data_IF_146838337727
#
_entry.id   IF_146838337727
#
_cell.length_a   1.000
_cell.length_b   1.000
_cell.length_c   1.000
_cell.angle_alpha   90.00
_cell.angle_beta   90.00
_cell.angle_gamma   90.00
#
_symmetry.space_group_name_H-M   'P 1'
#
loop_
_entity.id
_entity.type
_entity.pdbx_description
1 polymer ?
#
# COMPACT_ATOMS: atom_id res chain seq x y z
N UNK A 1 -22.83 -2.93 -47.88
CA UNK A 1 -22.39 -4.11 -46.31
C UNK A 1 -21.40 -3.48 -45.47
N UNK A 2 -21.88 -2.88 -44.61
CA UNK A 2 -20.83 -2.16 -43.19
C UNK A 2 -20.60 -3.51 -42.60
N UNK A 3 -18.71 -3.39 -42.61
CA UNK A 3 -18.01 -4.11 -42.45
C UNK A 3 -18.21 -4.19 -40.81
N UNK A 4 -18.81 -5.12 -40.17
CA UNK A 4 -18.51 -4.98 -38.57
C UNK A 4 -17.48 -5.25 -38.18
N UNK A 5 -16.69 -4.04 -37.99
CA UNK A 5 -15.69 -3.93 -37.18
C UNK A 5 -15.68 -4.79 -35.81
N UNK A 6 -14.89 -5.76 -35.68
CA UNK A 6 -14.48 -6.88 -34.54
C UNK A 6 -14.40 -6.10 -33.18
N UNK A 7 -15.55 -6.43 -32.35
CA UNK A 7 -15.30 -5.67 -30.74
C UNK A 7 -14.17 -6.24 -30.38
N UNK A 8 -12.77 -5.74 -29.55
CA UNK A 8 -11.88 -6.38 -29.19
C UNK A 8 -11.81 -6.39 -27.45
N UNK A 9 -11.23 -7.38 -26.77
CA UNK A 9 -10.89 -7.39 -25.26
C UNK A 9 -9.45 -7.97 -25.11
N UNK A 10 -9.15 -7.16 -24.42
CA UNK A 10 -7.51 -7.86 -23.85
C UNK A 10 -7.28 -8.06 -23.04
N UNK A 11 -6.43 -9.03 -22.39
CA UNK A 11 -6.47 -9.49 -21.35
C UNK A 11 -4.73 -9.62 -21.25
N UNK A 12 -3.85 -9.19 -19.83
CA UNK A 12 -2.38 -9.09 -19.79
C UNK A 12 -2.33 -9.66 -18.19
N UNK A 13 -1.41 -10.59 -18.38
CA UNK A 13 -0.30 -11.33 -17.52
C UNK A 13 0.71 -10.78 -17.75
N UNK A 14 1.35 -10.03 -16.18
CA UNK A 14 2.11 -8.95 -15.87
C UNK A 14 3.57 -9.67 -15.16
N UNK A 15 4.49 -9.57 -15.64
CA UNK A 15 5.74 -10.26 -15.43
C UNK A 15 6.86 -8.69 -14.71
N UNK A 16 7.82 -9.15 -14.34
CA UNK A 16 9.00 -7.74 -14.11
C UNK A 16 9.54 -7.64 -15.86
N UNK A 17 9.76 -8.36 -16.74
CA UNK A 17 10.71 -8.08 -17.57
C UNK A 17 9.62 -8.22 -18.67
N UNK A 18 8.78 -8.83 -18.80
CA UNK A 18 7.80 -9.08 -19.94
C UNK A 18 6.29 -9.16 -19.66
N UNK A 19 5.63 -8.90 -20.84
CA UNK A 19 4.05 -8.78 -20.19
C UNK A 19 2.95 -9.97 -21.51
N UNK A 20 2.33 -10.86 -20.93
CA UNK A 20 1.85 -11.43 -22.13
C UNK A 20 0.59 -11.47 -22.31
N UNK A 21 -0.02 -11.08 -23.40
CA UNK A 21 -1.52 -10.19 -24.02
C UNK A 21 -1.89 -11.05 -24.58
N UNK A 22 -3.61 -11.50 -24.75
CA UNK A 22 -4.26 -12.08 -25.48
C UNK A 22 -5.49 -10.41 -25.73
N UNK A 23 -5.80 -11.17 -26.97
CA UNK A 23 -7.14 -10.65 -27.33
C UNK A 23 -7.89 -11.78 -27.89
N UNK A 24 -9.54 -11.37 -27.37
CA UNK A 24 -10.57 -12.10 -27.90
C UNK A 24 -11.78 -11.46 -28.35
N UNK A 25 -12.37 -11.89 -29.05
CA UNK A 25 -13.92 -10.94 -29.48
C UNK A 25 -14.82 -10.85 -28.29
N UNK A 26 -16.29 -10.27 -28.76
CA UNK A 26 -17.96 -10.20 -28.22
C UNK A 26 -17.86 -11.56 -27.66
N UNK A 27 -17.31 -13.13 -28.62
CA UNK A 27 -18.08 -13.90 -28.49
C UNK A 27 -17.33 -15.23 -27.46
N UNK A 28 -15.97 -14.07 -27.10
CA UNK A 28 -14.90 -14.59 -26.15
C UNK A 28 -13.99 -15.76 -26.98
N UNK A 29 -13.85 -15.54 -28.63
CA UNK A 29 -13.12 -16.62 -29.35
C UNK A 29 -11.77 -15.96 -29.38
N UNK A 30 -10.67 -16.28 -29.19
CA UNK A 30 -9.87 -15.98 -29.37
C UNK A 30 -8.74 -15.64 -30.56
N UNK A 31 -8.54 -14.40 -30.70
CA UNK A 31 -8.10 -13.93 -31.83
C UNK A 31 -6.12 -13.60 -32.23
N UNK A 32 -5.76 -13.58 -30.82
CA UNK A 32 -4.19 -14.28 -30.87
C UNK A 32 -3.83 -13.69 -29.66
N UNK A 33 -2.78 -13.79 -29.02
CA UNK A 33 -1.64 -13.87 -28.13
C UNK A 33 -0.12 -13.84 -28.44
N UNK A 34 0.46 -12.57 -27.85
CA UNK A 34 1.49 -11.78 -27.86
C UNK A 34 2.41 -11.66 -26.84
N UNK A 35 3.80 -11.88 -26.72
CA UNK A 35 4.47 -10.93 -25.68
C UNK A 35 5.32 -9.98 -25.90
N UNK A 36 5.37 -9.30 -25.27
CA UNK A 36 5.89 -7.73 -25.06
C UNK A 36 6.66 -7.15 -24.25
N UNK A 37 8.13 -6.37 -24.27
CA UNK A 37 8.84 -5.62 -23.13
C UNK A 37 7.81 -4.84 -22.13
N UNK A 38 8.76 -5.41 -20.72
CA UNK A 38 7.69 -4.12 -20.17
C UNK A 38 8.28 -2.80 -19.79
N UNK A 39 8.26 -2.05 -20.53
CA UNK A 39 8.61 -1.25 -21.33
C UNK A 39 7.83 -0.03 -22.07
N UNK A 40 8.38 1.49 -21.89
CA UNK A 40 7.59 1.98 -22.74
C UNK A 40 7.48 1.93 -24.32
N UNK A 41 8.74 1.23 -25.00
CA UNK A 41 8.07 0.19 -26.52
C UNK A 41 7.17 -0.34 -26.62
N UNK A 42 7.21 -1.59 -25.70
CA UNK A 42 6.82 -2.86 -25.61
C UNK A 42 5.17 -2.21 -25.68
N UNK A 43 4.85 -1.16 -24.58
CA UNK A 43 3.26 -0.58 -24.17
C UNK A 43 2.54 -0.16 -25.34
N UNK A 44 3.16 0.61 -26.42
CA UNK A 44 2.97 0.94 -27.42
C UNK A 44 2.83 -0.56 -28.69
N UNK A 45 3.82 -1.38 -28.51
CA UNK A 45 3.43 -2.57 -29.48
C UNK A 45 2.43 -3.28 -29.32
N UNK A 46 2.14 -3.59 -27.64
CA UNK A 46 1.22 -4.27 -27.50
C UNK A 46 -0.22 -3.18 -27.32
N UNK A 47 -0.31 -2.02 -27.40
CA UNK A 47 -1.78 -1.22 -27.63
C UNK A 47 -2.00 -1.26 -29.61
N UNK A 48 -0.68 -1.23 -29.89
CA UNK A 48 -0.81 -1.54 -31.35
C UNK A 48 -1.26 -2.86 -31.41
N UNK A 49 -0.70 -3.86 -31.53
CA UNK A 49 -1.21 -5.19 -31.54
C UNK A 49 -2.63 -5.49 -31.17
N UNK A 50 -2.80 -4.96 -30.22
CA UNK A 50 -4.78 -5.30 -29.83
C UNK A 50 -5.74 -4.49 -30.64
N UNK A 51 -5.29 -3.03 -31.23
CA UNK A 51 -6.22 -2.53 -31.60
C UNK A 51 -6.05 -2.71 -33.05
N UNK A 52 -4.82 -3.52 -33.73
CA UNK A 52 -4.98 -4.43 -35.07
C UNK A 52 -5.58 -5.81 -35.07
N UNK A 53 -6.48 -5.82 -34.37
CA UNK A 53 -8.09 -6.85 -34.57
C UNK A 53 -8.84 -6.36 -34.25
N UNK A 54 -9.42 -5.45 -34.25
CA UNK A 54 -10.16 -4.02 -34.02
C UNK A 54 -10.26 -3.32 -33.18
N UNK A 55 -11.81 -3.00 -32.83
CA UNK A 55 -12.11 -1.94 -32.02
C UNK A 55 -12.11 -2.08 -30.76
N UNK A 56 -10.80 -1.62 -30.04
CA UNK A 56 -10.55 -2.47 -28.61
C UNK A 56 -11.43 -1.76 -27.35
N UNK A 57 -12.05 -2.26 -27.19
CA UNK A 57 -13.36 -2.08 -26.05
C UNK A 57 -12.53 -1.65 -24.92
N UNK A 58 -11.73 -2.69 -24.23
CA UNK A 58 -11.05 -2.84 -22.58
C UNK A 58 -10.13 -3.44 -22.67
N UNK A 59 -9.61 -3.01 -21.97
CA UNK A 59 -8.23 -4.05 -21.34
C UNK A 59 -8.12 -4.75 -19.53
N UNK A 60 -8.11 -6.35 -19.28
CA UNK A 60 -8.45 -7.12 -18.59
C UNK A 60 -6.40 -6.99 -17.71
N UNK A 61 -5.99 -6.09 -16.73
CA UNK A 61 -4.85 -6.30 -16.86
C UNK A 61 -4.45 -6.78 -14.95
N UNK A 62 -3.58 -7.67 -14.77
CA UNK A 62 -3.05 -8.60 -13.85
C UNK A 62 -2.48 -7.23 -13.28
N UNK A 63 -2.02 -7.19 -11.68
CA UNK A 63 -1.56 -6.91 -10.55
C UNK A 63 -1.10 -5.28 -11.44
N UNK A 64 -2.44 -4.68 -11.61
CA UNK A 64 -1.94 -2.89 -11.63
C UNK A 64 -1.43 -2.16 -10.79
N UNK A 65 -1.38 -2.63 -9.67
CA UNK A 65 -0.64 -2.29 -8.68
C UNK A 65 0.75 -2.71 -8.76
N UNK A 66 1.54 -3.39 -9.48
CA UNK A 66 3.05 -3.95 -9.45
C UNK A 66 3.47 -3.58 -10.87
N UNK A 67 3.54 -5.02 -11.46
CA UNK A 67 4.19 -5.32 -12.29
C UNK A 67 3.23 -4.34 -13.63
N UNK A 68 1.79 -4.51 -13.55
CA UNK A 68 1.01 -4.00 -14.41
C UNK A 68 1.19 -2.05 -14.49
N UNK A 69 1.60 -1.85 -13.30
CA UNK A 69 1.72 0.16 -13.17
C UNK A 69 1.53 0.96 -14.50
N UNK A 70 2.75 0.32 -14.88
CA UNK A 70 3.23 1.46 -16.30
C UNK A 70 2.64 0.93 -17.37
N UNK A 71 1.85 -0.34 -17.72
CA UNK A 71 0.86 -0.50 -19.10
C UNK A 71 -0.41 -0.24 -18.49
N UNK A 72 -0.86 -0.28 -17.63
CA UNK A 72 -2.30 0.25 -16.82
C UNK A 72 -2.12 1.75 -16.57
N UNK A 73 -0.90 2.99 -16.94
CA UNK A 73 -1.35 3.90 -16.93
C UNK A 73 -1.06 4.43 -18.32
N UNK A 74 -0.26 3.75 -19.39
CA UNK A 74 0.36 3.58 -20.77
C UNK A 74 -1.35 3.73 -21.45
N UNK A 75 -1.97 2.94 -21.20
CA UNK A 75 -3.46 2.11 -21.29
C UNK A 75 -4.65 3.55 -21.65
N UNK A 76 -4.67 3.72 -20.61
CA UNK A 76 -5.42 4.71 -19.90
C UNK A 76 -5.05 6.60 -20.18
N UNK A 77 -3.84 6.74 -20.56
CA UNK A 77 -2.95 7.85 -21.37
C UNK A 77 -3.60 7.52 -22.66
N UNK A 78 -4.19 6.78 -23.21
CA UNK A 78 -4.31 6.59 -24.99
C UNK A 78 -6.08 6.01 -24.74
N UNK A 79 -6.78 6.66 -23.95
CA UNK A 79 -8.12 6.54 -23.95
C UNK A 79 -8.82 5.43 -23.65
N UNK A 80 -8.21 3.94 -23.28
CA UNK A 80 -8.45 2.56 -23.28
C UNK A 80 -8.91 2.37 -21.91
N UNK A 81 -10.15 1.64 -21.84
CA UNK A 81 -10.57 0.98 -20.53
C UNK A 81 -10.10 0.07 -19.77
N UNK A 82 -9.47 0.50 -18.58
CA UNK A 82 -8.54 -0.92 -18.02
C UNK A 82 -9.24 -1.28 -16.84
N UNK A 83 -9.52 -2.81 -16.44
CA UNK A 83 -9.95 -3.12 -15.38
C UNK A 83 -9.44 -3.95 -14.81
N UNK A 84 -8.87 -3.86 -13.58
CA UNK A 84 -7.79 -4.91 -12.55
C UNK A 84 -8.97 -6.47 -12.18
N UNK A 85 -7.92 -7.38 -12.55
CA UNK A 85 -8.98 -8.24 -12.80
C UNK A 85 -7.98 -9.11 -11.24
N UNK A 86 -8.54 -8.99 -10.69
CA UNK A 86 -8.35 -10.31 -9.12
C UNK A 86 -7.83 -11.75 -9.77
N UNK A 87 -6.93 -12.15 -9.18
CA UNK A 87 -6.32 -13.72 -9.03
C UNK A 87 -7.55 -14.39 -9.19
N UNK A 88 -7.71 -15.68 -10.04
CA UNK A 88 -8.35 -16.64 -9.45
C UNK A 88 -8.24 -17.45 -8.89
N UNK A 89 -9.16 -18.32 -7.97
CA UNK A 89 -8.95 -18.95 -6.89
C UNK A 89 -7.56 -20.13 -7.41
N UNK A 90 -7.02 -20.13 -6.34
CA UNK A 90 -6.07 -21.52 -6.29
C UNK A 90 -6.36 -22.76 -7.04
N UNK A 91 -7.65 -22.98 -6.42
CA UNK A 91 -8.50 -24.57 -6.67
C UNK A 91 -8.51 -24.59 -8.17
N UNK A 92 -9.04 -23.32 -9.21
CA UNK A 92 -9.28 -23.69 -10.11
C UNK A 92 -7.93 -24.00 -11.13
N UNK A 93 -7.00 -22.77 -10.44
CA UNK A 93 -5.92 -22.47 -11.30
C UNK A 93 -4.82 -24.06 -11.33
N UNK A 94 -4.76 -25.05 -10.57
CA UNK A 94 -4.35 -26.50 -10.57
C UNK A 94 -4.53 -27.55 -11.58
N UNK A 95 -6.01 -26.76 -12.11
CA UNK A 95 -6.48 -27.56 -13.45
C UNK A 95 -5.83 -27.46 -14.43
N UNK A 96 -5.71 -26.38 -15.14
CA UNK A 96 -5.30 -26.12 -16.33
C UNK A 96 -4.38 -25.84 -17.05
N UNK A 97 -3.51 -26.41 -15.90
CA UNK A 97 -1.64 -25.99 -16.89
C UNK A 97 -1.04 -24.52 -16.31
N UNK A 98 -0.02 -24.08 -16.26
CA UNK A 98 0.44 -23.18 -15.73
C UNK A 98 1.12 -22.68 -16.95
N UNK A 99 0.28 -21.73 -18.18
CA UNK A 99 1.18 -20.94 -18.91
C UNK A 99 0.68 -19.40 -19.12
N UNK A 100 1.79 -18.58 -19.38
CA UNK A 100 1.59 -17.21 -19.42
C UNK A 100 0.15 -16.30 -20.16
N UNK A 101 0.35 -17.47 -21.38
CA UNK A 101 -0.77 -17.15 -22.89
C UNK A 101 -2.14 -17.61 -22.16
N UNK A 102 -2.41 -18.61 -20.91
CA UNK A 102 -3.43 -19.33 -20.67
C UNK A 102 -3.95 -17.94 -19.43
N UNK A 103 -2.73 -17.26 -18.61
CA UNK A 103 -3.37 -16.61 -17.92
C UNK A 103 -4.06 -15.14 -18.48
N UNK A 104 -3.11 -14.23 -19.61
CA UNK A 104 -3.95 -13.62 -20.56
C UNK A 104 -5.36 -14.22 -21.24
N UNK A 105 -5.28 -14.94 -21.15
CA UNK A 105 -6.74 -15.07 -21.77
C UNK A 105 -7.82 -15.18 -20.51
N UNK A 106 -7.15 -16.05 -20.08
CA UNK A 106 -8.48 -15.20 -18.23
C UNK A 106 -8.55 -14.44 -18.29
N UNK A 107 -7.66 -13.59 -18.05
CA UNK A 107 -7.87 -12.26 -17.90
C UNK A 107 -8.83 -11.41 -18.73
N UNK A 108 -8.26 -11.72 -20.11
CA UNK A 108 -9.52 -11.00 -21.03
C UNK A 108 -10.91 -11.41 -21.11
N UNK A 109 -11.30 -12.86 -20.05
CA UNK A 109 -12.87 -13.57 -20.45
C UNK A 109 -12.97 -12.59 -19.07
N UNK A 110 -12.32 -12.77 -18.22
CA UNK A 110 -12.95 -11.59 -17.16
C UNK A 110 -12.97 -10.55 -17.01
N UNK A 111 -12.43 -10.24 -17.92
CA UNK A 111 -12.29 -8.31 -18.34
C UNK A 111 -14.04 -8.50 -19.28
N UNK A 112 -14.20 -9.00 -20.33
CA UNK A 112 -15.55 -9.37 -20.43
C UNK A 112 -16.64 -9.57 -20.28
N UNK A 113 -16.35 -10.14 -19.22
CA UNK A 113 -17.63 -10.80 -18.60
C UNK A 113 -17.90 -10.31 -17.07
N UNK A 114 -16.98 -8.62 -17.14
CA UNK A 114 -16.97 -7.91 -16.10
C UNK A 114 -17.36 -8.64 -14.63
N UNK A 115 -16.38 -9.84 -14.56
CA UNK A 115 -16.66 -11.06 -13.37
C UNK A 115 -14.81 -10.24 -12.50
N UNK A 116 -15.33 -10.20 -11.30
CA UNK A 116 -14.56 -9.83 -10.12
C UNK A 116 -13.35 -8.18 -10.48
N UNK A 117 -13.98 -8.29 -11.60
CA UNK A 117 -12.87 -6.77 -11.68
C UNK A 117 -13.23 -5.26 -11.05
N UNK A 118 -11.80 -4.91 -10.84
CA UNK A 118 -11.33 -3.68 -9.94
C UNK A 118 -11.22 -2.53 -10.67
N UNK A 119 -11.56 -1.00 -10.77
CA UNK A 119 -11.07 0.06 -10.74
C UNK A 119 -9.82 -0.14 -10.59
N UNK A 120 -8.30 -0.04 -11.06
CA UNK A 120 -7.09 0.19 -11.02
C UNK A 120 -7.11 1.41 -10.24
N UNK A 121 -6.29 1.72 -9.27
CA UNK A 121 -5.47 3.08 -8.93
C UNK A 121 -4.72 3.63 -9.84
N UNK A 122 -4.72 4.86 -9.64
CA UNK A 122 -4.62 6.06 -10.89
C UNK A 122 -3.10 6.10 -11.38
N UNK A 123 -2.37 5.96 -9.79
CA UNK A 123 -0.82 6.14 -9.16
C UNK A 123 0.16 7.04 -10.68
N UNK A 124 -0.88 7.95 -10.56
CA UNK A 124 0.01 9.34 -11.41
C UNK A 124 -0.33 10.71 -10.97
N UNK A 125 -1.33 10.59 -9.22
CA UNK A 125 -1.07 12.36 -8.85
C UNK A 125 -0.23 12.41 -7.57
N UNK A 126 -0.99 13.07 -6.69
CA UNK A 126 -0.16 13.23 -5.36
C UNK A 126 0.07 12.26 -4.33
N UNK A 127 -0.64 11.12 -4.23
CA UNK A 127 -0.96 10.11 -3.73
C UNK A 127 -0.27 9.50 -4.11
N UNK A 128 0.32 8.96 -4.73
CA UNK A 128 1.11 8.14 -5.87
C UNK A 128 2.84 8.65 -5.00
N UNK A 129 3.06 10.38 -5.33
CA UNK A 129 4.15 10.69 -5.23
C UNK A 129 4.01 10.37 -3.56
N UNK A 130 3.18 10.96 -2.85
CA UNK A 130 2.97 10.56 -0.90
C UNK A 130 3.72 8.80 -0.68
N UNK A 131 3.64 8.24 -1.71
CA UNK A 131 3.25 6.75 -1.58
C UNK A 131 4.87 6.32 -1.87
N UNK A 132 5.81 7.35 -2.68
CA UNK A 132 7.18 6.69 -3.17
C UNK A 132 7.59 7.25 -2.01
N UNK A 133 7.52 8.52 -1.42
CA UNK A 133 8.17 8.72 0.25
C UNK A 133 7.74 8.17 1.05
N UNK A 134 7.08 7.58 1.54
CA UNK A 134 6.67 6.87 2.32
C UNK A 134 7.30 5.43 1.99
N UNK A 135 7.27 5.20 1.44
CA UNK A 135 8.55 4.05 1.06
C UNK A 135 9.56 3.87 1.46
N UNK A 136 10.50 5.26 1.07
CA UNK A 136 11.68 5.40 1.40
C UNK A 136 11.51 5.91 3.79
N UNK A 137 10.46 6.50 4.02
CA UNK A 137 10.57 6.72 4.98
C UNK A 137 10.13 5.66 5.67
N UNK A 138 9.55 4.79 5.47
CA UNK A 138 9.26 3.06 6.35
C UNK A 138 10.23 2.39 6.44
N UNK A 139 11.34 2.63 5.40
CA UNK A 139 12.86 1.68 5.46
C UNK A 139 13.31 2.72 6.11
N UNK A 140 13.72 3.67 6.46
CA UNK A 140 14.38 4.59 7.45
C UNK A 140 14.16 4.08 8.70
N UNK A 141 13.18 4.09 8.78
CA UNK A 141 12.53 3.98 10.42
C UNK A 141 12.77 2.59 10.67
N UNK A 142 12.35 1.32 9.76
CA UNK A 142 12.77 -0.13 10.49
C UNK A 142 14.27 -0.27 10.23
N UNK A 143 15.49 -0.03 9.35
CA UNK A 143 16.92 0.13 9.32
C UNK A 143 17.23 0.89 10.56
N UNK A 144 16.26 1.90 10.90
CA UNK A 144 17.31 2.87 12.52
C UNK A 144 16.55 1.82 13.30
N UNK A 145 15.25 1.53 13.58
CA UNK A 145 15.27 0.55 14.47
C UNK A 145 16.25 -0.71 14.79
N UNK A 146 16.04 -1.45 13.37
CA UNK A 146 17.42 -2.85 13.30
C UNK A 146 18.60 -2.30 13.87
N UNK A 147 19.48 -1.17 13.19
CA UNK A 147 20.44 -0.55 14.40
C UNK A 147 20.24 -0.28 15.55
N UNK A 148 19.52 0.37 16.22
CA UNK A 148 19.13 -0.02 17.27
C UNK A 148 19.32 -1.02 18.29
N UNK A 149 18.89 -2.38 17.65
CA UNK A 149 18.91 -3.63 17.98
C UNK A 149 20.43 -4.28 17.92
N UNK A 150 20.77 -3.99 16.85
CA UNK A 150 22.06 -4.26 16.27
C UNK A 150 23.42 -4.04 17.73
N UNK A 151 23.24 -2.91 17.83
CA UNK A 151 24.28 -2.25 18.99
C UNK A 151 23.77 -2.46 20.46
N UNK A 152 22.27 -3.05 20.41
CA UNK A 152 22.54 -3.37 21.90
C UNK A 152 22.77 -4.86 21.71
N UNK A 153 22.46 -6.07 20.90
CA UNK A 153 23.28 -7.27 20.53
C UNK A 153 25.09 -7.09 20.88
N UNK A 154 25.44 -6.19 19.99
CA UNK A 154 26.70 -5.85 20.18
C UNK A 154 26.86 -5.76 21.30
N UNK A 155 26.55 -5.21 22.45
CA UNK A 155 27.32 -4.79 23.80
C UNK A 155 26.97 -5.76 24.55
N UNK A 156 25.71 -6.73 24.28
CA UNK A 156 25.88 -8.27 25.33
C UNK A 156 27.28 -8.66 25.03
N UNK A 157 27.49 -9.18 24.07
CA UNK A 157 28.71 -9.77 23.50
C UNK A 157 30.04 -9.29 23.50
N UNK A 158 30.30 -7.44 23.65
CA UNK A 158 31.23 -6.96 24.04
C UNK A 158 32.60 -7.09 24.81
N UNK A 159 33.62 -6.72 25.13
CA UNK A 159 34.42 -6.84 26.16
C UNK A 159 34.02 -6.56 26.98
N UNK A 160 34.74 -6.59 28.28
CA UNK A 160 33.91 -6.32 29.65
C UNK A 160 34.12 -4.50 29.18
N UNK A 161 35.30 -4.32 29.60
CA UNK A 161 35.01 -2.79 29.62
C UNK A 161 34.44 -1.90 28.73
N UNK A 162 34.09 -2.34 27.55
CA UNK A 162 33.04 -2.31 26.75
C UNK A 162 31.36 -2.04 27.58
N UNK A 163 31.55 -3.11 27.80
CA UNK A 163 30.13 -3.86 28.27
C UNK A 163 29.83 -3.20 29.80
N UNK A 164 30.56 -2.72 30.18
CA UNK A 164 30.01 -2.12 31.29
C UNK A 164 30.29 -0.55 31.45
N UNK A 165 31.09 -0.02 30.47
CA UNK A 165 30.38 1.24 30.14
C UNK A 165 29.21 1.72 29.69
N UNK A 166 28.69 0.88 28.52
CA UNK A 166 27.34 1.31 27.79
C UNK A 166 25.73 0.20 28.94
N UNK A 167 26.39 -1.06 29.06
CA UNK A 167 25.13 -1.39 29.60
C UNK A 167 23.68 -0.74 30.56
N UNK A 168 24.13 0.47 31.01
CA UNK A 168 23.30 1.14 31.67
C UNK A 168 22.58 2.26 31.14
N UNK A 169 23.35 2.95 30.02
CA UNK A 169 22.68 3.95 29.49
C UNK A 169 21.46 3.49 28.48
N UNK A 170 21.01 5.14 28.64
CA UNK A 170 19.68 5.17 27.73
C UNK A 170 19.85 5.21 26.59
N UNK A 171 18.98 4.78 25.35
CA UNK A 171 19.33 4.51 23.77
C UNK A 171 20.05 6.26 23.32
N UNK A 172 19.39 7.39 24.16
CA UNK A 172 19.87 8.78 23.26
C UNK A 172 21.67 8.97 23.95
N UNK A 173 21.90 8.80 25.31
CA UNK A 173 23.16 8.78 25.80
C UNK A 173 23.94 7.85 25.02
N UNK A 174 23.58 6.54 25.07
CA UNK A 174 24.15 5.09 24.06
C UNK A 174 24.73 5.62 23.16
N UNK A 175 23.72 6.05 22.25
CA UNK A 175 24.28 6.33 20.73
C UNK A 175 24.72 7.80 20.36
N UNK A 176 24.65 8.09 21.37
CA UNK A 176 25.62 9.62 21.91
C UNK A 176 27.53 9.11 21.53
N UNK A 177 27.49 8.73 22.59
CA UNK A 177 28.39 7.89 23.35
C UNK A 177 28.87 7.28 21.91
N UNK A 178 28.73 6.09 22.09
CA UNK A 178 28.94 4.95 20.68
C UNK A 178 29.55 6.06 19.44
N UNK A 179 28.57 6.60 18.96
CA UNK A 179 29.05 7.59 17.72
C UNK A 179 30.02 8.35 17.92
N UNK A 180 30.52 8.50 19.15
CA UNK A 180 31.70 10.11 19.75
C UNK A 180 32.89 8.91 19.66
N UNK A 181 32.99 7.48 19.42
CA UNK A 181 34.36 6.71 19.57
C UNK A 181 35.08 7.40 18.65
N UNK A 182 36.75 7.01 18.99
CA UNK A 182 37.86 7.29 18.07
C UNK A 182 38.74 5.81 18.75
N UNK A 183 38.68 4.89 17.86
CA UNK A 183 39.12 3.83 18.04
C UNK A 183 40.43 4.02 16.65
N UNK A 184 42.02 3.53 17.50
CA UNK A 184 42.78 3.88 15.87
C UNK A 184 42.55 2.54 14.91
N UNK A 185 42.25 3.09 13.92
CA UNK A 185 42.50 1.92 12.96
C UNK A 185 43.94 0.92 12.75
N UNK A 186 44.58 1.15 13.07
CA UNK A 186 45.83 0.39 13.18
C UNK A 186 46.02 -0.89 14.21
N UNK A 187 44.47 -0.98 15.08
CA UNK A 187 44.75 -1.78 16.19
C UNK A 187 43.48 -2.49 15.77
N UNK A 188 42.65 -2.65 14.41
CA UNK A 188 41.39 -2.96 13.96
C UNK A 188 41.58 -4.53 14.51
N UNK A 189 42.50 -5.39 14.52
CA UNK A 189 42.61 -6.73 15.28
C UNK A 189 42.38 -6.97 16.47
N UNK A 190 42.72 -6.00 17.21
CA UNK A 190 42.07 -5.58 19.15
C UNK A 190 40.51 -5.96 19.24
N UNK A 191 39.69 -6.94 19.79
CA UNK A 191 38.82 -6.83 20.19
C UNK A 191 37.88 -5.86 20.83
N UNK A 192 38.71 -4.75 21.49
CA UNK A 192 38.14 -3.78 21.68
C UNK A 192 37.74 -2.62 21.22
N UNK A 193 39.15 -2.43 20.24
CA UNK A 193 38.81 -1.49 19.50
C UNK A 193 37.76 -2.04 18.14
N UNK A 194 37.76 -3.28 17.67
CA UNK A 194 37.31 -3.62 16.33
C UNK A 194 35.80 -3.30 16.99
N UNK A 195 34.85 -3.88 18.65
CA UNK A 195 33.48 -3.46 19.04
C UNK A 195 33.59 -1.93 18.79
N UNK A 196 34.42 -0.57 19.46
CA UNK A 196 34.25 0.24 19.03
C UNK A 196 34.14 1.23 18.00
N UNK A 197 34.57 0.14 16.95
CA UNK A 197 34.90 0.73 15.28
C UNK A 197 33.55 -0.22 14.84
N UNK A 198 32.86 -0.96 15.54
CA UNK A 198 31.45 -1.57 14.88
C UNK A 198 30.36 -0.41 15.50
N UNK A 199 30.41 -0.07 17.32
CA UNK A 199 29.14 0.21 17.36
C UNK A 199 29.31 1.87 16.79
N UNK A 200 30.60 2.79 16.97
CA UNK A 200 30.66 4.06 15.81
C UNK A 200 29.80 4.19 15.00
N UNK A 201 30.08 2.42 14.53
CA UNK A 201 29.74 2.90 12.92
C UNK A 201 27.93 2.94 12.50
N UNK A 202 27.36 1.99 13.57
CA UNK A 202 26.04 1.77 13.49
C UNK A 202 25.46 3.21 14.27
N UNK A 203 26.14 3.23 15.34
CA UNK A 203 25.28 4.61 16.04
C UNK A 203 25.28 5.89 14.98
N UNK A 204 26.51 5.96 14.06
CA UNK A 204 26.09 6.85 12.75
C UNK A 204 25.59 6.49 12.27
N UNK A 205 25.05 5.60 11.32
CA UNK A 205 24.31 5.15 10.68
C UNK A 205 22.93 5.31 11.27
N UNK A 206 22.73 5.33 12.51
CA UNK A 206 21.37 5.95 13.45
C UNK A 206 21.06 6.70 12.90
N UNK A 207 21.84 7.79 13.03
CA UNK A 207 22.22 9.28 13.20
C UNK A 207 21.63 9.83 11.65
N UNK A 208 22.05 9.77 10.82
CA UNK A 208 22.12 9.60 8.88
C UNK A 208 20.55 9.31 8.41
N UNK A 209 20.08 7.83 8.90
CA UNK A 209 19.17 7.59 9.35
C UNK A 209 17.88 8.53 9.60
N UNK A 210 18.39 9.12 10.86
CA UNK A 210 16.92 10.03 11.92
C UNK A 210 16.78 10.97 11.16
N UNK A 211 18.32 11.89 10.71
CA UNK A 211 18.20 12.83 9.68
C UNK A 211 17.42 12.73 8.15
N UNK A 212 17.61 11.15 7.32
CA UNK A 212 16.39 10.99 6.26
C UNK A 212 15.30 11.00 6.74
N UNK A 213 14.50 10.23 7.86
CA UNK A 213 13.53 10.56 8.22
C UNK A 213 12.76 12.27 8.38
N UNK A 214 13.36 12.76 9.26
CA UNK A 214 12.88 14.03 8.97
C UNK A 214 13.32 15.32 8.17
N UNK A 215 13.38 14.79 7.23
CA UNK A 215 13.97 15.24 5.55
C UNK A 215 12.80 14.77 4.84
N UNK A 216 11.87 13.75 5.13
CA UNK A 216 10.82 13.25 4.81
C UNK A 216 9.60 13.35 5.53
N UNK A 217 10.10 13.46 6.85
CA UNK A 217 8.64 13.99 6.92
C UNK A 217 8.20 15.23 6.69
N UNK A 218 9.52 16.51 6.37
CA UNK A 218 9.25 17.76 6.20
C UNK A 218 8.56 17.65 4.38
N UNK A 219 8.48 16.73 3.87
CA UNK A 219 7.62 16.49 2.63
C UNK A 219 7.12 16.02 2.73
N UNK A 220 6.54 15.35 3.77
CA UNK A 220 5.43 14.35 3.54
C UNK A 220 4.04 14.85 4.42
N UNK A 221 4.22 15.95 5.70
CA UNK A 221 3.52 16.57 6.57
C UNK A 221 2.50 17.90 5.65
N UNK A 222 3.11 18.42 4.27
CA UNK A 222 2.64 19.57 3.44
C UNK A 222 1.81 19.08 2.53
N UNK A 223 2.48 18.03 1.71
CA UNK A 223 1.45 16.99 0.79
C UNK A 223 0.53 16.35 1.62
N UNK A 224 0.38 16.00 3.16
CA UNK A 224 -0.75 14.72 3.91
C UNK A 224 -1.66 15.98 3.94
N UNK A 225 -1.63 17.08 4.11
CA UNK A 225 -2.93 18.10 4.74
C UNK A 225 -3.09 18.88 3.17
N UNK A 226 -2.23 18.97 2.13
CA UNK A 226 -2.45 19.60 0.47
C UNK A 226 -3.46 18.39 0.24
N UNK A 227 -3.28 17.03 0.44
CA UNK A 227 -4.23 16.03 -0.55
C UNK A 227 -5.20 16.02 0.38
N UNK A 228 -5.62 15.74 1.92
CA UNK A 228 -7.12 16.18 2.71
C UNK A 228 -6.82 16.69 3.90
N UNK A 229 -7.26 17.78 4.29
CA UNK A 229 -7.28 18.67 5.16
C UNK A 229 -7.66 18.21 5.98
N UNK A 230 -9.33 17.70 5.68
CA UNK A 230 -9.99 16.67 6.88
C UNK A 230 -9.28 15.64 7.84
N UNK A 231 -8.82 15.09 6.89
CA UNK A 231 -8.09 13.35 7.53
C UNK A 231 -6.94 13.64 8.70
N UNK A 232 -6.50 15.23 8.12
CA UNK A 232 -5.51 15.60 9.68
C UNK A 232 -5.93 16.35 10.61
N UNK A 233 -6.97 17.03 10.55
CA UNK A 233 -7.69 17.27 11.49
C UNK A 233 -8.63 16.11 12.36
N UNK A 234 -8.38 15.13 12.28
CA UNK A 234 -8.69 13.80 12.78
C UNK A 234 -7.97 13.63 14.31
N UNK A 235 -8.51 13.59 15.52
CA UNK A 235 -8.28 13.34 16.47
C UNK A 235 -7.14 12.05 16.86
N UNK A 236 -6.07 12.18 16.21
CA UNK A 236 -4.89 10.98 16.65
C UNK A 236 -4.73 10.62 14.98
N UNK A 237 -4.48 11.43 14.05
CA UNK A 237 -4.52 11.07 12.45
C UNK A 237 -3.11 12.03 12.40
N UNK A 238 -2.19 12.01 12.76
CA UNK A 238 -0.90 13.04 12.40
C UNK A 238 -0.25 12.39 10.88
N UNK A 239 0.60 13.41 10.17
CA UNK A 239 0.74 13.28 8.65
C UNK A 239 1.02 11.63 8.35
N UNK A 240 1.74 10.92 8.90
CA UNK A 240 2.16 9.50 8.35
C UNK A 240 1.00 9.07 8.65
N UNK A 241 0.11 8.89 10.07
CA UNK A 241 -0.68 7.99 9.87
C UNK A 241 -1.84 8.47 8.64
N UNK A 242 -1.97 9.73 8.24
CA UNK A 242 -3.01 10.74 7.37
C UNK A 242 -2.68 9.75 5.91
N UNK A 243 -1.20 9.35 5.64
CA UNK A 243 -0.85 8.88 4.47
C UNK A 243 -1.38 7.81 4.32
N UNK A 244 -1.12 6.50 5.09
CA UNK A 244 -1.91 5.20 5.10
C UNK A 244 -3.32 4.88 4.33
N UNK A 245 -4.31 5.81 5.09
CA UNK A 245 -5.37 5.66 3.81
C UNK A 245 -5.36 6.33 2.99
N UNK A 246 -4.91 7.40 2.72
CA UNK A 246 -4.53 7.70 1.10
C UNK A 246 -3.99 7.10 0.26
N UNK A 247 -2.72 6.67 0.62
CA UNK A 247 -2.22 5.34 -0.25
C UNK A 247 -3.14 4.50 -0.50
N UNK A 248 -3.90 3.93 0.45
CA UNK A 248 -4.67 3.19 0.38
C UNK A 248 -5.66 2.78 -0.58
N UNK A 249 -6.45 3.92 -0.70
CA UNK A 249 -7.79 4.40 -1.08
C UNK A 249 -7.39 4.91 -2.75
N UNK A 250 -6.06 5.31 -3.21
CA UNK A 250 -5.45 6.02 -3.91
C UNK A 250 -6.19 7.15 -4.42
N UNK A 251 -5.44 7.80 -5.48
CA UNK A 251 -5.92 9.27 -6.11
C UNK A 251 -7.27 8.84 -6.92
N UNK A 252 -7.71 7.83 -6.83
CA UNK A 252 -8.93 8.02 -7.53
C UNK A 252 -10.50 7.41 -6.44
N UNK A 253 -10.27 7.88 -5.11
CA UNK A 253 -10.66 6.84 -3.97
C UNK A 253 -12.37 6.83 -3.93
N UNK A 254 -13.26 7.32 -4.91
CA UNK A 254 -14.52 6.89 -5.81
C UNK A 254 -14.50 5.44 -6.23
N UNK A 255 -13.56 5.14 -6.78
CA UNK A 255 -13.70 3.62 -7.17
C UNK A 255 -14.20 2.70 -5.45
N UNK A 256 -13.70 3.27 -4.57
CA UNK A 256 -14.29 2.52 -3.09
C UNK A 256 -15.62 2.61 -3.30
N UNK A 257 -16.66 1.30 -3.55
CA UNK A 257 -18.20 1.34 -3.61
C UNK A 257 -18.21 1.13 -2.37
N UNK A 258 -17.90 1.57 -1.15
CA UNK A 258 -18.62 1.79 0.42
C UNK A 258 -17.74 1.55 1.19
N UNK A 259 -18.35 1.95 2.33
CA UNK A 259 -17.68 2.13 3.76
C UNK A 259 -17.06 0.25 4.19
N UNK A 260 -17.82 -0.70 3.95
CA UNK A 260 -17.47 -1.84 3.87
C UNK A 260 -16.06 -2.48 3.00
N UNK A 261 -16.39 -2.10 2.00
CA UNK A 261 -15.17 -2.38 1.34
C UNK A 261 -14.45 -1.69 1.66
N UNK A 262 -14.15 -0.47 2.33
CA UNK A 262 -12.72 0.10 2.58
C UNK A 262 -12.73 -0.76 3.93
N UNK A 263 -13.61 -0.92 4.77
CA UNK A 263 -12.80 -1.33 6.08
C UNK A 263 -12.51 -3.03 6.29
N UNK A 264 -12.90 -3.79 4.65
CA UNK A 264 -12.47 -4.78 4.36
C UNK A 264 -11.07 -4.44 3.04
N UNK A 265 -10.98 -3.64 2.98
CA UNK A 265 -9.67 -3.36 1.99
C UNK A 265 -8.54 -3.27 3.13
N UNK A 266 -9.02 -2.16 4.38
CA UNK A 266 -8.18 -2.14 5.58
C UNK A 266 -8.15 -3.76 6.60
N UNK A 267 -8.58 -4.23 6.54
CA UNK A 267 -8.61 -5.80 7.49
C UNK A 267 -9.26 -5.51 8.42
N UNK A 268 -10.17 -4.60 8.43
CA UNK A 268 -10.77 -3.96 9.84
C UNK A 268 -12.35 -4.68 10.01
N UNK A 269 -12.95 -5.39 8.40
CA UNK A 269 -14.47 -5.58 8.68
C UNK A 269 -14.00 -7.50 9.22
N UNK A 270 -14.94 -7.49 10.58
CA UNK A 270 -15.03 -8.88 10.68
C UNK A 270 -15.26 -9.78 9.18
N UNK A 271 -14.75 -10.83 9.76
CA UNK A 271 -15.72 -12.44 8.86
C UNK A 271 -16.38 -12.93 9.21
N UNK A 272 -17.97 -12.98 8.78
CA UNK A 272 -18.54 -14.20 9.56
C UNK A 272 -17.73 -15.48 9.51
N UNK A 273 -17.70 -16.27 10.89
CA UNK A 273 -17.43 -17.55 11.07
C UNK A 273 -18.53 -18.17 12.19
N UNK A 274 -19.75 -17.70 11.62
CA UNK A 274 -20.75 -18.91 11.90
C UNK A 274 -21.36 -20.23 11.08
N UNK A 275 -21.29 -21.40 11.84
CA UNK A 275 -22.42 -22.31 11.63
C UNK A 275 -23.22 -22.31 12.42
N UNK A 276 -24.66 -22.68 12.10
CA UNK A 276 -25.91 -22.93 12.36
C UNK A 276 -26.56 -21.37 13.39
N UNK A 277 -26.59 -21.80 14.90
CA UNK A 277 -27.07 -20.73 15.83
C UNK A 277 -26.19 -20.44 16.32
N UNK A 278 -25.15 -20.17 15.95
CA UNK A 278 -23.66 -19.38 16.63
C UNK A 278 -23.35 -17.96 15.83
N UNK A 279 -23.40 -16.43 16.26
CA UNK A 279 -22.86 -15.39 15.47
C UNK A 279 -21.65 -14.91 15.94
N UNK A 280 -20.73 -16.13 15.60
CA UNK A 280 -19.06 -15.87 15.28
C UNK A 280 -18.60 -15.32 14.54
N UNK A 281 -17.61 -14.02 14.88
CA UNK A 281 -16.63 -13.80 13.58
C UNK A 281 -15.05 -13.86 13.94
N UNK A 282 -14.38 -13.95 13.16
CA UNK A 282 -13.16 -14.04 13.02
C UNK A 282 -12.09 -12.99 12.23
N UNK A 283 -11.22 -12.74 12.72
CA UNK A 283 -10.62 -11.76 12.42
C UNK A 283 -9.97 -12.16 10.73
N UNK A 284 -9.86 -10.54 10.01
CA UNK A 284 -9.21 -10.63 8.82
C UNK A 284 -7.90 -10.08 8.98
N UNK A 285 -7.45 -11.46 8.08
CA UNK A 285 -5.56 -11.37 8.43
C UNK A 285 -5.58 -10.92 6.73
N UNK A 286 -6.40 -11.12 6.07
CA UNK A 286 -6.34 -9.99 4.54
C UNK A 286 -6.07 -8.42 4.43
N UNK A 287 -5.96 -7.73 3.22
CA UNK A 287 -6.48 -6.36 3.20
C UNK A 287 -5.22 -5.99 3.41
N UNK A 288 -4.96 -4.43 3.46
CA UNK A 288 -3.63 -3.76 3.33
C UNK A 288 -3.11 -3.45 5.10
N UNK A 289 -2.43 -4.20 5.53
CA UNK A 289 -2.25 -4.84 7.00
C UNK A 289 -1.44 -3.60 7.36
N UNK A 290 -0.79 -2.45 6.65
CA UNK A 290 -0.11 -1.05 7.00
C UNK A 290 -1.28 -0.24 7.48
N UNK A 291 -2.76 -0.47 6.69
CA UNK A 291 -3.67 0.44 6.38
C UNK A 291 -4.53 0.20 8.36
N UNK A 292 -4.24 -1.24 8.60
CA UNK A 292 -4.64 -1.70 9.34
C UNK A 292 -4.20 -1.29 10.76
N UNK A 293 -2.53 -1.06 10.82
CA UNK A 293 -1.99 -0.61 11.50
C UNK A 293 -1.55 0.70 11.83
N UNK A 294 -2.28 1.59 11.32
CA UNK A 294 -2.15 2.78 10.80
C UNK A 294 -4.41 2.99 11.68
N UNK A 295 -5.01 2.64 11.38
CA UNK A 295 -6.11 2.31 12.18
C UNK A 295 -5.60 1.68 13.74
N UNK A 296 -4.96 1.05 13.57
CA UNK A 296 -4.75 1.04 15.30
C UNK A 296 -4.01 1.87 15.91
N UNK A 297 -3.30 2.70 15.30
CA UNK A 297 -2.58 3.74 15.63
C UNK A 297 -3.78 4.86 16.60
N UNK A 298 -4.70 5.29 15.45
CA UNK A 298 -5.36 6.44 15.46
C UNK A 298 -6.44 5.89 17.02
N UNK A 299 -6.81 4.71 16.66
CA UNK A 299 -7.91 4.40 17.94
C UNK A 299 -6.62 4.05 19.45
N UNK A 300 -5.26 3.94 19.43
CA UNK A 300 -4.79 3.79 20.85
C UNK A 300 -4.62 5.54 21.35
N UNK A 301 -4.39 6.12 20.58
CA UNK A 301 -4.08 7.69 19.70
C UNK A 301 -5.73 8.43 20.86
N UNK A 302 -6.92 7.85 20.26
CA UNK A 302 -7.75 8.20 20.91
C UNK A 302 -8.26 7.64 22.30
N UNK A 303 -7.77 6.21 22.99
CA UNK A 303 -8.41 5.69 23.89
C UNK A 303 -7.06 6.68 25.20
N UNK A 304 -6.46 7.41 24.47
CA UNK A 304 -5.55 8.32 25.41
C UNK A 304 -5.58 9.55 25.85
N UNK A 305 -6.95 10.07 24.54
CA UNK A 305 -6.59 11.63 24.83
C UNK A 305 -8.76 11.78 24.47
N UNK A 306 -8.81 10.89 23.76
CA UNK A 306 -10.12 11.63 23.43
C UNK A 306 -11.39 10.82 24.04
N UNK A 307 -11.99 11.97 25.15
CA UNK A 307 -13.32 11.24 25.75
C UNK A 307 -14.59 10.15 25.52
N UNK A 308 -14.73 10.37 23.82
CA UNK A 308 -15.64 9.59 23.71
C UNK A 308 -15.28 7.90 23.02
N UNK A 309 -14.17 8.03 22.65
CA UNK A 309 -13.50 6.92 22.75
C UNK A 309 -13.18 5.92 23.81
N UNK A 310 -13.12 7.13 25.34
CA UNK A 310 -12.72 6.44 26.56
C UNK A 310 -14.18 5.81 27.16
N UNK A 311 -15.10 7.18 26.88
CA UNK A 311 -16.65 6.23 27.31
C UNK A 311 -16.67 4.77 26.40
N UNK A 312 -17.05 5.23 24.86
CA UNK A 312 -17.07 3.79 24.15
C UNK A 312 -16.37 2.27 25.31
N UNK A 313 -15.05 2.99 25.39
CA UNK A 313 -14.54 1.57 26.31
C UNK A 313 -15.10 1.41 27.41
N UNK A 314 -15.09 1.95 28.24
CA UNK A 314 -16.01 2.01 29.59
C UNK A 314 -16.92 1.17 29.64
N UNK A 315 -18.00 1.71 28.64
CA UNK A 315 -19.29 0.97 28.08
C UNK A 315 -19.14 -0.50 27.67
N UNK A 316 -18.77 -0.78 26.51
CA UNK A 316 -17.72 -2.03 26.13
C UNK A 316 -17.64 -3.01 27.21
N UNK A 317 -17.08 -2.67 27.81
CA UNK A 317 -15.76 -3.32 28.62
C UNK A 317 -17.27 -4.07 30.17
N UNK A 318 -17.96 -2.64 30.38
CA UNK A 318 -18.98 -3.12 30.92
C UNK A 318 -20.02 -4.39 31.01
N UNK A 319 -20.34 -4.19 28.85
CA UNK A 319 -20.94 -4.93 28.59
C UNK A 319 -19.99 -6.73 28.19
N UNK A 320 -19.07 -6.63 28.75
CA UNK A 320 -18.02 -8.16 29.05
C UNK A 320 -16.99 -8.22 27.72
N UNK A 321 -16.61 -7.34 26.78
CA UNK A 321 -15.75 -7.51 25.59
C UNK A 321 -14.70 -7.30 26.32
N UNK A 322 -13.69 -8.23 25.60
CA UNK A 322 -11.93 -7.80 26.00
C UNK A 322 -11.63 -7.12 24.78
N UNK A 323 -10.29 -5.80 25.92
CA UNK A 323 -9.76 -4.97 25.41
C UNK A 323 -9.52 -5.24 23.81
N UNK A 324 -9.60 -6.40 22.97
CA UNK A 324 -8.93 -6.91 22.20
C UNK A 324 -10.26 -6.60 21.01
N UNK A 325 -11.58 -7.35 21.52
CA UNK A 325 -12.61 -7.27 20.88
C UNK A 325 -12.88 -5.52 20.58
N UNK A 326 -12.92 -4.63 21.51
CA UNK A 326 -13.15 -3.53 21.81
C UNK A 326 -12.52 -2.34 20.54
N UNK A 327 -11.04 -2.89 21.00
CA UNK A 327 -10.05 -2.40 19.92
C UNK A 327 -10.50 -2.66 18.43
N UNK A 328 -11.28 -3.66 18.10
CA UNK A 328 -11.64 -4.26 16.65
C UNK A 328 -12.81 -3.38 16.71
N UNK A 329 -13.76 -3.39 17.05
CA UNK A 329 -15.15 -2.09 17.00
C UNK A 329 -14.41 -1.05 16.77
N UNK A 330 -13.85 0.12 17.75
CA UNK A 330 -12.87 1.00 17.67
C UNK A 330 -12.09 0.87 16.27
N UNK A 331 -11.29 0.21 15.35
CA UNK A 331 -10.71 0.09 13.89
C UNK A 331 -12.02 0.37 13.08
N UNK A 332 -13.29 0.00 13.28
CA UNK A 332 -13.87 -0.27 12.05
C UNK A 332 -15.00 0.72 12.20
N UNK A 333 -15.02 0.86 13.33
CA UNK A 333 -15.52 3.05 13.37
C UNK A 333 -14.61 3.97 12.80
N UNK A 334 -13.16 3.74 13.39
CA UNK A 334 -12.37 4.55 12.81
C UNK A 334 -12.43 4.67 11.15
N UNK A 335 -12.06 3.24 10.17
CA UNK A 335 -12.70 3.16 9.13
C UNK A 335 -13.44 3.89 8.34
N UNK A 336 -14.68 3.65 8.59
CA UNK A 336 -15.79 4.64 8.48
C UNK A 336 -16.14 5.95 8.17
N UNK A 337 -15.14 6.48 9.45
CA UNK A 337 -15.38 8.08 9.50
C UNK A 337 -13.83 8.35 8.16
N UNK A 338 -13.43 7.51 8.22
CA UNK A 338 -12.07 8.15 7.42
C UNK A 338 -12.75 7.52 5.79
N UNK A 339 -13.52 6.76 5.78
CA UNK A 339 -14.04 6.52 4.04
C UNK A 339 -15.02 8.11 3.95
N UNK A 340 -15.85 8.34 4.96
CA UNK A 340 -16.52 9.25 4.46
C UNK A 340 -15.70 10.69 4.01
N UNK A 341 -14.63 10.64 5.10
CA UNK A 341 -13.57 12.06 4.85
C UNK A 341 -13.21 11.63 3.38
N UNK A 342 -12.77 10.58 3.08
CA UNK A 342 -11.94 10.42 1.75
C UNK A 342 -12.91 10.60 0.51
N UNK A 343 -14.15 10.30 0.52
CA UNK A 343 -15.16 10.34 -0.54
C UNK A 343 -15.53 11.51 -0.80
N UNK A 344 -15.83 12.47 0.48
CA UNK A 344 -16.34 13.53 0.53
C UNK A 344 -15.51 14.42 -0.24
N UNK A 345 -14.20 14.59 -0.09
CA UNK A 345 -13.28 15.90 -0.54
C UNK A 345 -13.02 16.32 -1.35
N UNK A 346 -13.18 14.83 -2.47
CA UNK A 346 -12.96 14.52 -3.55
C UNK A 346 -13.91 15.01 -4.48
N UNK A 347 -15.42 14.78 -4.07
CA UNK A 347 -17.29 15.46 -4.66
C UNK A 347 -16.84 16.75 -4.89
N UNK A 348 -16.30 17.67 -3.88
CA UNK A 348 -16.43 19.20 -4.47
C UNK A 348 -15.13 19.93 -4.86
N UNK A 349 -13.67 18.37 -5.65
CA UNK A 349 -12.79 18.77 -6.42
C UNK A 349 -13.33 18.68 -7.77
N UNK A 350 -14.21 17.44 -7.80
CA UNK A 350 -15.14 17.49 -9.24
C UNK A 350 -16.05 17.75 -9.58
N UNK A 351 -16.33 19.10 -9.33
CA UNK A 351 -17.14 19.80 -9.86
C UNK A 351 -16.24 20.26 -11.47
N UNK A 352 -17.06 20.46 -12.23
CA UNK A 352 -16.22 20.71 -13.90
C UNK A 352 -16.01 22.22 -13.44
N UNK A 353 -15.03 22.85 -13.60
CA UNK A 353 -14.63 24.28 -13.77
C UNK A 353 -15.52 24.69 -15.36
N UNK A 354 -16.90 24.91 -15.77
CA UNK A 354 -17.19 24.94 -16.56
C UNK A 354 -18.22 26.19 -15.77
N UNK A 355 -18.14 27.37 -15.80
CA UNK A 355 -18.99 28.83 -15.75
C UNK A 355 -17.75 30.18 -15.06
N UNK A 356 -17.30 30.81 -16.21
CA UNK A 356 -18.03 31.88 -16.81
C UNK A 356 -17.16 32.21 -17.70
N UNK A 357 -17.51 33.34 -18.61
CA UNK A 357 -18.32 33.96 -18.96
C UNK A 357 -18.83 34.66 -20.68
N UNK A 358 -20.03 35.15 -20.40
CA UNK A 358 -20.65 35.71 -21.47
C UNK A 358 -19.82 36.69 -22.29
N UNK A 359 -20.05 37.06 -23.70
CA UNK A 359 -19.95 37.86 -24.47
C UNK A 359 -21.12 37.47 -25.66
#
# INVERSE_FOLDING_TARGET
>A
MAQHEVEVTGGVDTHKDTHTAAAIDSAGRVLGSAQFPASALGYRKLLSWLRSFGILLMVGVERTGAYGAGLARYLREHDVRVVEIDRPDRKTRRWQGKSDPVDAEAAARAALAERRTGVPKSRDGRVEALRALRVARRSAVQQRADVTRQIKNLIVTAPEGVRTMLRHLKDKDLLAICAGFRPHPDQAGDPVTATKTALRSLARRHRDLGREIDELDELIAPLTQEINPALTELKGVGPEVAGQPLVTAGDNPDRLRSEAAFATLCGAAPLPASSGRTHRHRLNRGGDRAANAALYRIVLCRLRWDPRTRTYMERRTKEGLSKKEIIRCLKRFVAREIYHILTTTNASAAAPSHLTTAA
#
